data_IF_881329788036
#
_entry.id   IF_881329788036
#
_cell.length_a   1.000
_cell.length_b   1.000
_cell.length_c   1.000
_cell.angle_alpha   90.00
_cell.angle_beta   90.00
_cell.angle_gamma   90.00
#
_symmetry.space_group_name_H-M   'P 1'
#
loop_
_entity.id
_entity.type
_entity.pdbx_description
1 polymer ?
#
# COMPACT_ATOMS: atom_id res chain seq x y z
N UNK A 1 -3.60 -14.50 -18.03
CA UNK A 1 -2.86 -14.06 -16.70
C UNK A 1 -2.74 -12.50 -16.98
N UNK A 2 -2.53 -12.08 -15.96
CA UNK A 2 -1.84 -11.00 -15.44
C UNK A 2 -0.64 -10.71 -15.63
N UNK A 3 -0.71 -9.76 -16.51
CA UNK A 3 1.01 -9.44 -17.24
C UNK A 3 2.24 -9.87 -16.19
N UNK A 4 2.18 -10.91 -15.74
CA UNK A 4 3.35 -10.55 -15.00
C UNK A 4 3.37 -10.26 -13.63
N UNK A 5 2.53 -9.97 -13.27
CA UNK A 5 1.91 -9.46 -11.76
C UNK A 5 1.89 -10.62 -11.08
N UNK A 6 2.66 -11.29 -9.73
CA UNK A 6 2.10 -12.07 -9.07
C UNK A 6 0.94 -11.81 -8.03
N UNK A 7 0.89 -10.98 -7.08
CA UNK A 7 1.29 -10.21 -6.40
C UNK A 7 0.93 -8.83 -6.04
N UNK A 8 -0.04 -8.48 -4.73
CA UNK A 8 0.68 -7.40 -3.90
C UNK A 8 1.73 -7.74 -3.04
N UNK A 9 2.70 -6.68 -2.84
CA UNK A 9 4.09 -7.01 -2.74
C UNK A 9 3.84 -5.68 -1.21
N UNK A 10 3.45 -4.47 -1.31
CA UNK A 10 3.60 -3.44 -1.02
C UNK A 10 3.01 -2.39 -0.99
N UNK A 11 2.66 -1.64 0.27
CA UNK A 11 1.26 -0.38 -0.39
C UNK A 11 2.73 0.68 0.45
N UNK A 12 3.51 1.84 -0.40
CA UNK A 12 4.18 2.85 -0.25
C UNK A 12 3.41 4.13 0.87
N UNK A 13 3.22 4.25 1.73
CA UNK A 13 2.57 5.41 2.46
C UNK A 13 3.60 6.24 2.84
N UNK A 14 3.24 7.73 2.26
CA UNK A 14 4.37 8.76 2.83
C UNK A 14 3.64 9.51 3.98
N UNK A 15 5.04 9.63 4.35
CA UNK A 15 5.20 10.27 6.17
C UNK A 15 5.58 11.24 6.76
N UNK A 16 5.07 12.18 6.84
CA UNK A 16 5.95 13.70 7.03
C UNK A 16 7.43 13.68 8.07
N UNK A 17 6.70 12.42 8.75
CA UNK A 17 7.72 11.79 10.22
C UNK A 17 7.36 10.16 10.19
N UNK A 18 8.73 9.90 10.11
CA UNK A 18 9.09 8.19 10.74
C UNK A 18 8.45 8.35 11.87
N UNK A 19 9.20 9.01 13.23
CA UNK A 19 8.92 8.89 14.52
C UNK A 19 7.53 9.08 14.44
N UNK A 20 6.75 9.80 14.16
CA UNK A 20 5.66 10.13 14.61
C UNK A 20 4.42 9.14 14.09
N UNK A 21 4.84 8.59 13.22
CA UNK A 21 4.13 7.99 12.37
C UNK A 21 4.18 6.71 12.95
N UNK A 22 5.47 6.16 13.57
CA UNK A 22 5.85 5.06 14.24
C UNK A 22 5.10 5.04 16.01
N UNK A 23 5.07 6.47 16.40
CA UNK A 23 4.33 6.57 17.23
C UNK A 23 2.70 6.39 17.12
N UNK A 24 2.05 6.79 15.94
CA UNK A 24 0.38 6.71 15.82
C UNK A 24 0.37 5.04 15.11
N UNK A 25 0.79 4.48 14.51
CA UNK A 25 0.46 3.21 13.93
C UNK A 25 1.23 2.04 15.47
N UNK A 26 1.97 2.37 16.24
CA UNK A 26 2.37 1.33 17.37
C UNK A 26 0.92 1.37 17.90
N UNK A 27 0.67 3.16 18.37
CA UNK A 27 -0.98 2.89 19.00
C UNK A 27 -1.81 2.34 18.49
N UNK A 28 -1.99 2.14 17.31
CA UNK A 28 -2.39 1.24 16.64
C UNK A 28 -2.55 -0.20 16.62
N UNK A 29 -1.34 -0.48 16.93
CA UNK A 29 -1.17 -2.10 18.02
C UNK A 29 -0.20 -2.44 16.74
N UNK A 30 0.35 -1.85 15.80
CA UNK A 30 1.39 -2.66 14.79
C UNK A 30 2.63 -2.20 15.53
N UNK A 31 3.30 -3.61 15.11
CA UNK A 31 5.24 -3.57 15.14
C UNK A 31 5.88 -2.99 13.94
N UNK A 32 6.97 -2.00 14.47
CA UNK A 32 7.56 -1.10 12.87
C UNK A 32 8.78 -1.19 13.16
N UNK A 33 9.30 -1.67 11.84
CA UNK A 33 10.84 -1.89 11.82
C UNK A 33 11.65 -0.92 12.18
N UNK A 34 12.79 -1.24 12.43
CA UNK A 34 13.97 -0.17 13.03
C UNK A 34 14.11 0.84 11.22
N UNK A 35 14.45 2.11 11.57
CA UNK A 35 14.29 2.79 10.52
C UNK A 35 15.63 2.14 9.60
N UNK A 36 15.31 2.60 8.13
CA UNK A 36 16.21 2.26 6.64
C UNK A 36 16.08 3.39 5.90
N UNK A 37 17.67 3.58 5.44
CA UNK A 37 17.78 4.57 4.35
C UNK A 37 18.02 3.34 2.48
N UNK A 38 17.39 4.83 1.94
CA UNK A 38 17.70 3.97 0.33
C UNK A 38 18.56 5.22 0.06
N UNK A 39 19.39 5.48 0.07
CA UNK A 39 20.62 6.91 -0.07
C UNK A 39 20.37 7.01 -1.64
N UNK A 40 20.32 5.86 -2.71
CA UNK A 40 20.39 6.15 -4.07
C UNK A 40 19.21 6.86 -4.52
N UNK A 41 18.09 6.61 -3.69
CA UNK A 41 16.62 7.28 -3.64
C UNK A 41 16.41 8.70 -2.46
N UNK A 42 17.19 9.04 -1.42
CA UNK A 42 17.52 9.98 -0.97
C UNK A 42 16.13 9.87 -0.16
N UNK A 43 15.91 8.53 0.47
CA UNK A 43 14.90 8.26 1.14
C UNK A 43 14.97 7.45 2.32
N UNK A 44 14.45 7.95 3.18
CA UNK A 44 13.88 6.59 4.45
C UNK A 44 12.79 6.32 4.91
N UNK A 45 12.82 5.15 5.36
CA UNK A 45 11.37 4.46 5.72
C UNK A 45 11.63 3.61 6.80
N UNK A 46 10.24 2.94 7.23
CA UNK A 46 9.88 1.59 8.17
C UNK A 46 9.21 1.14 7.45
N UNK A 47 9.38 -0.71 8.04
CA UNK A 47 8.19 -1.39 7.49
C UNK A 47 7.08 -1.79 8.20
N UNK A 48 5.71 -2.02 7.77
CA UNK A 48 4.96 -2.95 8.98
C UNK A 48 4.83 -4.09 8.15
N UNK A 49 5.09 -5.32 8.89
CA UNK A 49 5.33 -6.51 8.16
C UNK A 49 4.19 -7.23 8.08
N UNK A 50 3.52 -7.85 7.35
CA UNK A 50 2.28 -8.44 7.38
C UNK A 50 2.53 -9.68 7.07
N UNK A 51 1.88 -10.87 7.34
CA UNK A 51 1.69 -12.21 6.77
C UNK A 51 1.62 -12.15 5.19
N UNK A 52 2.22 -13.07 3.95
CA UNK A 52 2.41 -13.11 2.89
C UNK A 52 1.28 -13.87 2.66
N UNK A 53 -0.11 -14.50 2.20
CA UNK A 53 -0.88 -15.44 1.84
C UNK A 53 -0.51 -16.45 1.07
N UNK A 54 0.87 -16.67 0.61
CA UNK A 54 1.97 -17.34 -0.23
C UNK A 54 3.41 -17.26 0.24
N UNK A 55 3.67 -18.65 0.56
CA UNK A 55 5.30 -18.72 0.69
C UNK A 55 6.23 -18.03 -0.66
N UNK A 56 7.00 -17.12 -0.13
CA UNK A 56 7.88 -16.23 -1.08
C UNK A 56 7.52 -15.10 -1.55
N UNK A 57 6.70 -14.40 -0.86
CA UNK A 57 5.93 -13.13 -1.85
C UNK A 57 5.96 -12.78 0.36
N UNK A 58 6.14 -10.92 -0.17
CA UNK A 58 6.70 -10.05 0.61
C UNK A 58 4.17 -9.75 1.12
N UNK A 59 4.52 -9.02 2.39
CA UNK A 59 3.40 -8.70 2.28
C UNK A 59 3.20 -6.89 3.30
N UNK A 60 3.67 -6.05 3.07
CA UNK A 60 3.79 -4.76 4.03
C UNK A 60 3.21 -3.94 3.68
N UNK A 61 3.96 -2.84 5.44
CA UNK A 61 3.34 -1.48 4.26
C UNK A 61 4.47 -0.70 4.72
N UNK A 62 5.01 -0.20 3.83
CA UNK A 62 6.47 0.76 3.54
C UNK A 62 5.65 2.17 4.41
N UNK A 63 6.59 2.62 5.30
CA UNK A 63 5.84 4.18 6.06
C UNK A 63 7.65 4.95 5.00
N UNK A 64 7.55 5.74 4.15
CA UNK A 64 8.13 6.32 3.87
C UNK A 64 8.21 8.32 3.71
N UNK A 65 9.10 8.38 4.21
CA UNK A 65 10.23 9.66 4.04
C UNK A 65 11.08 10.28 3.36
N UNK A 66 11.13 11.67 3.18
CA UNK A 66 12.08 12.83 2.84
C UNK A 66 13.25 13.58 3.71
N UNK A 67 14.29 12.96 4.32
CA UNK A 67 14.88 13.31 5.17
C UNK A 67 15.84 14.22 4.94
N UNK A 68 15.94 14.97 3.94
CA UNK A 68 16.34 16.01 3.30
C UNK A 68 16.09 15.89 1.95
N UNK A 69 15.10 17.14 1.62
CA UNK A 69 14.51 17.54 0.10
C UNK A 69 15.28 18.25 -0.88
N UNK A 70 16.64 18.32 -0.49
CA UNK A 70 17.82 19.02 -1.23
C UNK A 70 18.30 17.74 -1.99
N UNK A 71 18.36 16.54 -1.35
CA UNK A 71 19.20 14.56 -1.89
C UNK A 71 18.15 14.18 -2.24
N UNK A 72 16.90 14.45 -2.77
CA UNK A 72 15.78 13.71 -3.27
C UNK A 72 16.03 12.91 -4.71
N UNK A 73 16.05 12.25 -4.93
CA UNK A 73 15.49 11.78 -6.22
C UNK A 73 14.51 12.47 -7.04
N UNK A 74 14.27 13.01 -7.97
CA UNK A 74 13.11 13.88 -8.63
C UNK A 74 12.33 13.25 -9.04
N UNK A 75 12.33 11.80 -9.14
CA UNK A 75 10.97 11.00 -9.40
C UNK A 75 10.20 10.88 -7.83
N UNK A 76 11.17 10.64 -7.26
CA UNK A 76 10.53 10.27 -5.49
C UNK A 76 10.22 11.87 -4.81
N UNK A 77 10.54 12.46 -5.30
CA UNK A 77 10.75 14.12 -4.75
C UNK A 77 8.81 14.28 -5.48
N UNK A 78 8.61 13.88 -6.47
CA UNK A 78 7.53 14.07 -7.24
C UNK A 78 6.13 13.16 -6.12
N UNK A 79 6.74 12.40 -6.17
CA UNK A 79 5.61 11.24 -5.51
C UNK A 79 5.59 11.38 -4.60
N UNK A 80 6.26 11.86 -3.41
CA UNK A 80 6.26 12.33 -1.94
C UNK A 80 6.05 13.57 -1.59
N UNK A 81 5.89 14.69 -3.00
CA UNK A 81 5.18 16.08 -2.56
C UNK A 81 4.26 16.34 -2.07
N UNK A 82 3.11 15.60 -1.91
CA UNK A 82 1.94 15.90 -1.89
C UNK A 82 1.63 15.54 -0.73
N UNK A 83 0.80 15.43 0.36
CA UNK A 83 0.13 15.19 1.63
C UNK A 83 0.36 13.75 2.13
N UNK A 84 0.36 12.99 3.70
CA UNK A 84 0.54 12.03 4.08
C UNK A 84 -0.55 11.10 2.98
N UNK A 85 -0.39 9.67 3.14
CA UNK A 85 -1.12 8.47 2.61
C UNK A 85 -0.44 7.91 1.77
N UNK A 86 -1.38 7.25 0.86
CA UNK A 86 -0.73 5.85 0.45
C UNK A 86 -0.38 6.60 -1.11
N UNK A 87 0.31 5.87 -1.49
CA UNK A 87 0.88 6.84 -3.16
C UNK A 87 1.32 5.42 -3.66
N UNK A 88 1.70 4.71 -3.56
CA UNK A 88 1.95 3.37 -4.22
C UNK A 88 1.70 2.09 -4.06
N UNK A 89 0.78 1.46 -4.96
CA UNK A 89 0.99 0.09 -4.86
C UNK A 89 1.63 -0.40 -5.36
N UNK A 90 2.62 -1.45 -5.02
CA UNK A 90 3.75 -2.53 -5.31
C UNK A 90 3.44 -3.83 -5.08
N UNK A 91 3.51 -4.27 -6.60
CA UNK A 91 3.10 -5.74 -7.25
C UNK A 91 4.46 -6.08 -7.10
N UNK A 92 4.51 -7.49 -6.82
CA UNK A 92 6.13 -8.54 -6.83
C UNK A 92 5.72 -9.00 -8.21
N UNK A 93 6.70 -8.58 -9.81
CA UNK A 93 6.82 -9.22 -10.34
C UNK A 93 7.90 -10.08 -10.16
N UNK A 94 7.42 -11.55 -10.61
CA UNK A 94 8.11 -12.99 -10.58
C UNK A 94 9.64 -12.90 -12.25
N UNK A 95 9.23 -12.02 -13.08
CA UNK A 95 9.68 -11.73 -14.23
C UNK A 95 9.48 -10.15 -14.76
N UNK A 96 10.34 -9.79 -14.30
CA UNK A 96 10.19 -8.14 -14.80
C UNK A 96 10.15 -7.81 -16.09
N UNK A 97 11.17 -8.36 -16.92
CA UNK A 97 11.50 -8.27 -17.75
C UNK A 97 9.80 -8.89 -18.82
N UNK A 98 9.47 -10.13 -18.61
CA UNK A 98 8.10 -10.26 -18.88
C UNK A 98 6.92 -9.54 -18.71
N UNK A 99 6.96 -8.83 -17.80
CA UNK A 99 6.16 -7.76 -16.94
C UNK A 99 5.96 -6.56 -18.30
N UNK A 100 7.24 -6.12 -18.46
CA UNK A 100 7.66 -4.89 -19.26
C UNK A 100 7.70 -5.55 -20.64
N UNK A 101 7.31 -6.07 -21.04
CA UNK A 101 7.41 -7.13 -22.32
C UNK A 101 6.06 -7.23 -22.57
N UNK A 102 5.03 -7.09 -22.26
CA UNK A 102 3.51 -7.44 -21.89
C UNK A 102 3.04 -6.55 -21.65
N UNK A 103 3.02 -5.93 -21.06
CA UNK A 103 2.78 -4.01 -21.27
C UNK A 103 2.68 -2.85 -22.11
N UNK A 104 4.10 -3.44 -22.61
CA UNK A 104 4.51 -2.76 -23.88
C UNK A 104 3.69 -3.44 -25.60
N UNK A 105 3.20 -4.79 -25.26
CA UNK A 105 1.95 -5.22 -26.07
C UNK A 105 0.78 -4.75 -26.25
N UNK A 106 0.75 -3.86 -25.47
CA UNK A 106 -0.70 -3.76 -24.76
C UNK A 106 -0.53 -1.92 -25.10
N UNK A 107 0.38 -1.61 -26.06
CA UNK A 107 0.40 0.17 -26.19
C UNK A 107 1.07 0.71 -25.13
N UNK A 108 0.43 0.45 -24.15
CA UNK A 108 0.97 0.97 -22.31
C UNK A 108 2.20 1.06 -22.50
N UNK A 109 2.69 2.68 -21.89
CA UNK A 109 4.26 3.02 -21.82
C UNK A 109 4.23 2.84 -20.26
N UNK A 110 5.79 2.32 -20.60
CA UNK A 110 6.71 1.65 -19.10
C UNK A 110 7.75 2.23 -18.73
N UNK A 111 8.14 2.73 -17.80
CA UNK A 111 9.60 3.57 -17.55
C UNK A 111 10.79 1.78 -18.03
N UNK A 112 11.64 2.44 -17.95
CA UNK A 112 12.98 1.21 -18.05
C UNK A 112 12.80 0.93 -16.62
N UNK A 113 13.68 -0.64 -16.62
CA UNK A 113 13.82 -1.01 -15.52
C UNK A 113 14.82 -0.43 -14.83
N UNK A 114 14.50 0.09 -13.33
CA UNK A 114 15.71 0.55 -12.39
C UNK A 114 16.27 -0.27 -11.94
N UNK A 115 17.44 -0.61 -11.30
CA UNK A 115 18.31 -1.51 -10.74
C UNK A 115 18.50 -0.46 -9.24
N UNK A 116 17.77 -1.07 -8.11
CA UNK A 116 18.15 -0.20 -6.99
C UNK A 116 18.81 -1.55 -5.83
N UNK A 117 19.79 -0.17 -5.18
CA UNK A 117 20.67 -0.89 -3.95
C UNK A 117 20.43 -0.14 -2.75
N UNK A 118 20.13 -1.20 -1.65
CA UNK A 118 20.17 -0.66 -0.52
C UNK A 118 21.33 -1.13 0.78
N UNK A 119 21.74 -0.75 1.51
CA UNK A 119 22.14 -1.37 2.96
C UNK A 119 20.85 -1.90 4.15
N UNK A 120 20.55 -3.19 4.41
CA UNK A 120 19.95 -3.19 5.55
C UNK A 120 20.85 -4.17 6.44
N UNK A 121 20.60 -3.28 7.80
CA UNK A 121 21.30 -3.95 8.68
C UNK A 121 19.98 -4.95 9.31
N UNK A 122 20.10 -5.85 9.77
CA UNK A 122 19.84 -7.29 10.57
C UNK A 122 19.64 -7.03 12.03
N UNK A 123 18.93 -7.48 12.66
CA UNK A 123 19.11 -7.23 13.85
C UNK A 123 20.09 -7.58 14.59
N UNK A 124 21.06 -8.58 14.52
CA UNK A 124 22.48 -9.02 14.97
C UNK A 124 23.62 -8.06 14.86
N UNK A 125 23.40 -6.98 13.79
CA UNK A 125 24.03 -6.00 13.22
C UNK A 125 24.86 -5.90 12.04
N UNK A 126 24.73 -7.38 11.51
CA UNK A 126 25.16 -7.37 9.78
C UNK A 126 24.75 -6.71 8.84
N UNK A 127 25.50 -6.20 8.03
CA UNK A 127 24.71 -5.36 7.18
C UNK A 127 24.79 -6.29 5.83
N UNK A 128 24.06 -5.85 5.15
CA UNK A 128 23.25 -6.69 4.05
C UNK A 128 23.40 -5.76 2.62
N UNK A 129 23.68 -6.48 1.50
CA UNK A 129 23.16 -5.50 0.01
C UNK A 129 22.18 -5.99 -0.20
N UNK A 130 21.09 -5.22 -0.16
CA UNK A 130 19.01 -5.67 -0.98
C UNK A 130 19.69 -5.37 -2.54
N UNK A 131 19.31 -5.58 -3.47
CA UNK A 131 19.00 -5.05 -4.64
C UNK A 131 17.57 -5.49 -5.28
N UNK A 132 16.82 -4.72 -5.86
CA UNK A 132 15.55 -4.92 -6.40
C UNK A 132 15.38 -4.39 -7.54
N UNK A 133 14.82 -4.45 -8.61
CA UNK A 133 14.62 -4.35 -9.96
C UNK A 133 13.24 -3.56 -9.73
N UNK A 134 12.85 -2.49 -10.19
CA UNK A 134 11.99 -1.33 -10.11
C UNK A 134 11.00 -1.59 -12.09
N UNK A 135 9.71 -1.32 -11.86
CA UNK A 135 9.39 -0.37 -13.41
C UNK A 135 8.55 -0.12 -13.06
N UNK A 136 7.90 1.14 -13.94
CA UNK A 136 6.30 1.69 -13.22
C UNK A 136 5.58 1.68 -15.00
N UNK A 137 4.73 0.96 -14.99
CA UNK A 137 3.84 0.94 -15.99
C UNK A 137 3.48 3.11 -15.71
N UNK A 138 3.30 3.78 -16.73
CA UNK A 138 2.92 5.02 -16.83
C UNK A 138 1.95 5.42 -18.31
N UNK A 139 0.84 5.01 -18.02
CA UNK A 139 -0.42 5.37 -18.87
C UNK A 139 -0.82 6.49 -18.52
N UNK A 140 -0.37 7.60 -19.89
CA UNK A 140 -1.14 9.03 -20.09
C UNK A 140 -2.27 9.09 -18.97
N UNK A 141 -2.29 9.71 -17.98
CA UNK A 141 -3.80 9.76 -17.16
C UNK A 141 -4.12 8.80 -16.15
N UNK A 142 -2.77 7.88 -16.04
CA UNK A 142 -3.01 7.07 -14.95
C UNK A 142 -3.41 7.65 -13.21
N UNK A 143 -4.47 7.08 -12.64
CA UNK A 143 -4.84 7.79 -11.99
C UNK A 143 -4.04 7.69 -10.21
N UNK A 144 -3.68 6.25 -10.43
CA UNK A 144 -2.89 5.63 -9.73
C UNK A 144 -1.28 5.43 -9.83
N UNK A 145 0.02 5.46 -9.00
CA UNK A 145 0.99 5.07 -8.98
C UNK A 145 0.72 3.43 -8.96
N UNK A 146 1.49 2.52 -9.87
CA UNK A 146 1.86 1.00 -9.68
C UNK A 146 3.43 1.15 -10.23
N UNK A 147 3.92 0.01 -9.01
CA UNK A 147 5.15 -0.15 -9.67
C UNK A 147 5.27 -1.95 -9.86
N UNK A 148 5.84 -2.10 -10.76
CA UNK A 148 6.46 -3.62 -10.37
C UNK A 148 7.61 -3.89 -9.99
N UNK A 149 7.98 -4.57 -9.04
CA UNK A 149 8.90 -5.06 -8.09
C UNK A 149 9.47 -6.37 -8.02
N UNK A 150 10.82 -6.20 -8.31
CA UNK A 150 11.63 -8.04 -8.35
C UNK A 150 13.10 -7.90 -7.29
N UNK A 151 12.54 -8.62 -5.94
CA UNK A 151 13.79 -7.89 -5.14
C UNK A 151 14.59 -9.45 -5.30
N UNK A 152 15.98 -9.33 -5.46
CA UNK A 152 16.60 -10.68 -5.48
C UNK A 152 16.89 -11.50 -4.36
N UNK A 153 16.15 -10.90 -3.34
CA UNK A 153 16.00 -12.22 -1.74
C UNK A 153 15.12 -11.23 -1.34
N UNK A 154 14.16 -12.75 -1.88
CA UNK A 154 12.47 -12.64 -0.88
C UNK A 154 12.45 -12.78 0.40
N UNK A 155 12.22 -12.27 1.43
CA UNK A 155 11.85 -12.88 2.70
C UNK A 155 13.48 -12.68 3.48
N UNK A 156 14.43 -13.08 3.00
CA UNK A 156 15.70 -13.33 4.62
C UNK A 156 15.95 -12.08 5.25
N UNK A 157 15.51 -10.99 5.08
CA UNK A 157 15.82 -10.06 6.31
C UNK A 157 14.17 -9.61 6.43
N UNK A 158 13.23 -9.77 5.96
CA UNK A 158 12.09 -10.14 6.94
C UNK A 158 11.63 -10.93 8.07
N UNK A 159 11.89 -10.39 8.72
CA UNK A 159 11.80 -11.10 9.96
C UNK A 159 10.47 -11.36 10.58
N UNK A 160 10.55 -12.37 10.87
CA UNK A 160 8.95 -13.14 10.96
C UNK A 160 8.47 -12.11 12.42
N UNK A 161 9.67 -11.81 13.12
CA UNK A 161 9.32 -11.21 14.85
C UNK A 161 8.31 -9.79 14.28
N UNK A 162 8.47 -9.02 13.57
CA UNK A 162 8.19 -7.63 13.04
C UNK A 162 6.37 -8.51 12.66
N UNK A 163 6.29 -9.60 12.41
CA UNK A 163 4.53 -9.85 11.76
C UNK A 163 3.77 -10.29 13.15
N UNK A 164 4.08 -9.67 14.70
CA UNK A 164 3.33 -10.21 15.53
C UNK A 164 3.21 -9.22 16.15
N UNK A 165 2.16 -8.48 15.52
CA UNK A 165 1.29 -7.53 16.21
C UNK A 165 0.19 -7.42 17.06
N UNK A 166 0.50 -6.33 17.81
CA UNK A 166 -0.57 -7.00 19.26
C UNK A 166 -2.31 -6.77 18.83
N UNK A 167 -2.34 -5.75 17.77
CA UNK A 167 -3.60 -5.78 16.90
C UNK A 167 -4.24 -7.14 16.24
N UNK A 168 -3.14 -7.98 15.80
CA UNK A 168 -3.70 -9.60 15.40
C UNK A 168 -3.53 -9.12 14.18
N UNK A 169 -3.11 -8.11 13.47
CA UNK A 169 -3.37 -7.84 12.09
C UNK A 169 -2.49 -9.29 11.15
N UNK A 170 -3.06 -9.53 10.09
CA UNK A 170 -2.58 -10.59 9.15
C UNK A 170 -1.97 -10.36 7.93
N UNK A 171 -2.85 -9.55 7.04
CA UNK A 171 -2.34 -9.25 5.55
C UNK A 171 -3.42 -8.40 4.63
N UNK A 172 -3.18 -7.52 4.00
CA UNK A 172 -3.90 -6.13 3.21
C UNK A 172 -4.60 -7.40 2.41
N UNK A 173 -5.98 -7.04 2.83
CA UNK A 173 -7.11 -7.61 2.11
C UNK A 173 -7.64 -6.69 0.98
N UNK A 174 -7.44 -5.58 1.35
CA UNK A 174 -8.45 -4.67 -0.15
C UNK A 174 -7.25 -3.01 -0.12
N UNK A 175 -7.51 -2.62 -1.19
CA UNK A 175 -7.16 -1.15 -1.50
C UNK A 175 -8.06 -0.31 -1.90
N UNK A 176 -8.37 0.55 -1.04
CA UNK A 176 -9.24 1.35 -2.07
C UNK A 176 -8.95 2.86 -2.33
N UNK A 177 -8.95 2.99 -4.03
CA UNK A 177 -8.85 4.15 -4.97
C UNK A 177 -10.16 5.07 -5.09
N UNK A 178 -10.07 6.30 -4.83
CA UNK A 178 -10.63 7.23 -4.95
C UNK A 178 -10.74 8.23 -6.40
N UNK A 179 -11.88 7.68 -7.17
CA UNK A 179 -11.53 8.77 -8.81
C UNK A 179 -12.90 9.74 -8.78
N UNK A 180 -13.00 10.78 -9.28
CA UNK A 180 -14.07 11.67 -9.67
C UNK A 180 -14.32 10.60 -10.44
N UNK A 181 -16.17 11.76 -10.54
CA UNK A 181 -16.84 10.55 -11.26
C UNK A 181 -16.86 10.89 -12.90
N UNK A 182 -15.99 11.90 -13.47
CA UNK A 182 -15.19 11.47 -14.78
C UNK A 182 -14.16 10.91 -14.93
N UNK A 183 -13.30 10.20 -13.93
CA UNK A 183 -12.15 9.56 -13.79
C UNK A 183 -12.23 8.08 -13.42
N UNK A 184 -13.43 8.04 -12.82
CA UNK A 184 -13.88 6.78 -12.49
C UNK A 184 -14.12 5.48 -13.29
N UNK A 185 -14.79 5.46 -14.18
CA UNK A 185 -14.72 4.38 -15.51
C UNK A 185 -13.03 4.10 -16.12
N UNK A 186 -12.29 5.70 -16.73
CA UNK A 186 -11.04 5.52 -16.78
C UNK A 186 -10.04 4.73 -16.19
N UNK A 187 -10.15 4.96 -14.73
CA UNK A 187 -9.37 4.38 -13.95
C UNK A 187 -9.69 2.87 -13.55
N UNK A 188 -10.85 2.69 -13.47
CA UNK A 188 -11.49 0.85 -14.06
C UNK A 188 -10.72 0.10 -14.92
N UNK A 189 -10.93 1.12 -16.06
CA UNK A 189 -10.63 0.28 -17.47
C UNK A 189 -9.39 0.15 -17.88
N UNK A 190 -8.23 1.30 -16.96
CA UNK A 190 -6.69 0.91 -17.38
C UNK A 190 -6.46 -0.17 -16.12
N UNK A 191 -7.04 -0.57 -14.57
CA UNK A 191 -6.36 -1.68 -14.01
C UNK A 191 -7.14 -2.88 -14.46
N UNK A 192 -7.97 -2.76 -15.06
CA UNK A 192 -8.88 -4.29 -16.30
C UNK A 192 -7.98 -4.55 -16.80
N UNK A 193 -7.34 -3.57 -17.86
CA UNK A 193 -6.43 -3.88 -18.54
C UNK A 193 -4.75 -4.08 -18.35
N UNK A 194 -4.58 -3.68 -17.48
CA UNK A 194 -3.49 -3.93 -16.44
C UNK A 194 -3.04 -5.63 -15.77
N UNK A 195 -4.06 -5.96 -15.26
CA UNK A 195 -4.37 -6.94 -14.88
C UNK A 195 -4.77 -8.16 -15.52
N UNK A 196 -5.24 -7.47 -16.81
CA UNK A 196 -6.17 -8.53 -17.94
C UNK A 196 -7.21 -9.32 -16.84
N UNK A 197 -7.94 -8.42 -16.33
CA UNK A 197 -9.52 -9.04 -15.15
C UNK A 197 -10.38 -7.80 -15.58
N UNK A 198 -11.42 -8.66 -15.52
CA UNK A 198 -12.80 -7.47 -15.77
C UNK A 198 -13.09 -7.16 -14.29
N UNK A 199 -13.59 -5.56 -13.87
CA UNK A 199 -13.73 -5.66 -12.74
C UNK A 199 -15.54 -5.90 -12.65
N UNK A 200 -15.48 -6.37 -11.29
CA UNK A 200 -17.00 -6.13 -10.73
C UNK A 200 -17.86 -5.51 -10.08
N UNK A 201 -18.87 -4.86 -10.73
CA UNK A 201 -19.45 -3.73 -10.05
C UNK A 201 -20.35 -4.02 -9.10
N UNK A 202 -20.17 -3.13 -7.86
CA UNK A 202 -20.18 -3.53 -6.34
C UNK A 202 -21.26 -2.90 -5.79
N UNK A 203 -21.74 -1.92 -6.97
CA UNK A 203 -22.63 -0.44 -6.55
C UNK A 203 -22.71 0.37 -7.82
N UNK A 204 -23.53 1.16 -7.35
CA UNK A 204 -23.37 2.92 -8.03
C UNK A 204 -21.93 3.43 -7.93
N UNK A 205 -21.29 3.76 -9.00
CA UNK A 205 -19.70 3.99 -8.69
C UNK A 205 -18.46 3.46 -7.36
N UNK A 206 -19.21 2.03 -8.01
CA UNK A 206 -17.99 1.36 -6.79
C UNK A 206 -17.51 0.05 -7.83
N UNK A 207 -16.34 -0.54 -8.01
CA UNK A 207 -15.61 -1.45 -9.20
C UNK A 207 -14.67 -1.93 -8.29
N UNK A 208 -14.83 -3.48 -8.12
CA UNK A 208 -13.85 -4.39 -7.48
C UNK A 208 -13.36 -4.91 -8.36
N UNK A 209 -11.34 -5.09 -8.49
CA UNK A 209 -11.38 -5.71 -9.06
C UNK A 209 -10.20 -6.78 -8.30
N UNK A 210 -10.02 -8.48 -8.74
CA UNK A 210 -9.36 -8.59 -7.82
C UNK A 210 -8.20 -10.11 -8.46
N UNK A 211 -7.18 -8.93 -8.62
CA UNK A 211 -5.75 -9.64 -9.03
C UNK A 211 -5.43 -11.01 -8.84
N UNK A 212 -5.27 -11.19 -7.89
CA UNK A 212 -5.27 -12.62 -6.48
C UNK A 212 -5.81 -12.53 -5.53
N UNK A 213 -4.85 -12.37 -4.39
CA UNK A 213 -5.43 -12.33 -3.05
C UNK A 213 -5.81 -11.09 -2.28
N UNK A 214 -5.62 -10.25 -2.86
CA UNK A 214 -5.56 -8.53 -2.54
C UNK A 214 -6.54 -8.11 -3.72
N UNK A 215 -8.17 -7.23 -2.69
CA UNK A 215 -8.88 -6.67 -3.75
C UNK A 215 -8.44 -5.43 -3.86
N UNK A 216 -8.42 -5.16 -5.04
CA UNK A 216 -8.73 -3.76 -5.70
C UNK A 216 -9.73 -2.79 -5.60
N UNK A 217 -10.33 -1.94 -5.22
CA UNK A 217 -11.29 -1.05 -5.05
C UNK A 217 -11.29 0.24 -5.61
N UNK A 218 -12.00 0.16 -6.67
CA UNK A 218 -12.13 1.88 -7.24
C UNK A 218 -13.28 2.34 -7.03
N UNK A 219 -13.45 3.80 -6.44
CA UNK A 219 -14.61 4.43 -6.18
C UNK A 219 -14.54 5.74 -6.90
N UNK A 220 -16.20 6.36 -6.64
CA UNK A 220 -16.43 8.19 -6.66
C UNK A 220 -16.22 8.13 -5.42
N UNK A 221 -15.80 9.67 -5.25
CA UNK A 221 -15.58 10.48 -4.33
C UNK A 221 -17.08 10.18 -3.20
N UNK A 222 -18.31 10.39 -3.81
CA UNK A 222 -19.48 10.24 -2.90
C UNK A 222 -19.75 8.56 -2.52
N UNK A 223 -19.73 7.80 -3.41
CA UNK A 223 -19.09 6.23 -3.03
C UNK A 223 -18.23 5.75 -2.13
N UNK A 224 -17.83 6.07 -1.92
CA UNK A 224 -16.06 6.66 -0.82
C UNK A 224 -16.92 7.04 0.89
N UNK A 225 -17.53 7.71 0.50
CA UNK A 225 -17.98 8.61 1.95
C UNK A 225 -19.16 8.09 2.23
N UNK A 226 -19.71 7.45 0.91
CA UNK A 226 -20.69 6.14 0.77
C UNK A 226 -20.23 4.77 2.15
N UNK A 227 -19.42 4.39 1.72
CA UNK A 227 -19.06 3.02 2.27
C UNK A 227 -17.60 3.68 3.64
N UNK A 228 -17.48 4.45 4.07
CA UNK A 228 -17.27 5.16 5.31
C UNK A 228 -17.73 6.38 6.05
N UNK A 229 -19.30 6.48 5.90
CA UNK A 229 -20.15 7.40 6.95
C UNK A 229 -19.28 8.10 8.12
N UNK A 230 -18.44 7.01 8.62
CA UNK A 230 -17.92 7.13 10.11
C UNK A 230 -17.04 8.33 10.82
N UNK A 231 -16.25 8.28 9.37
CA UNK A 231 -14.76 9.06 9.36
C UNK A 231 -15.05 10.73 9.06
N UNK A 232 -16.53 10.52 8.24
CA UNK A 232 -16.97 12.37 7.88
C UNK A 232 -16.36 12.89 6.83
N UNK A 233 -16.09 13.92 6.54
CA UNK A 233 -16.10 14.42 4.97
C UNK A 233 -14.13 14.20 5.20
N UNK A 234 -13.76 13.97 4.17
CA UNK A 234 -11.90 13.40 4.31
C UNK A 234 -11.61 14.59 2.82
N UNK A 235 -11.18 15.81 2.86
CA UNK A 235 -10.41 16.53 2.08
C UNK A 235 -9.30 15.60 1.06
N UNK A 236 -9.95 14.95 -0.01
CA UNK A 236 -8.81 14.09 -0.90
C UNK A 236 -8.60 15.15 -1.98
N UNK A 237 -7.33 14.47 -2.16
CA UNK A 237 -6.85 15.06 -3.66
C UNK A 237 -6.74 13.99 -4.49
N UNK A 238 -8.06 14.07 -5.33
CA UNK A 238 -8.26 12.95 -6.64
C UNK A 238 -7.47 13.22 -7.51
N UNK A 239 -6.93 12.38 -8.41
CA UNK A 239 -7.25 10.52 -7.72
C UNK A 239 -6.26 10.31 -6.60
N UNK A 240 -6.67 9.68 -5.72
CA UNK A 240 -5.82 9.14 -4.40
C UNK A 240 -6.21 7.65 -3.86
N UNK A 241 -4.84 6.93 -3.34
CA UNK A 241 -5.62 5.60 -2.59
C UNK A 241 -5.55 6.17 -0.95
N UNK A 242 -6.99 6.10 -0.69
CA UNK A 242 -7.55 6.66 0.44
C UNK A 242 -7.78 5.88 1.89
N UNK A 243 -7.94 4.12 0.72
CA UNK A 243 -8.27 3.37 2.67
C UNK A 243 -7.23 1.95 2.25
N UNK A 244 -6.82 1.42 3.24
CA UNK A 244 -6.82 -0.18 3.34
C UNK A 244 -7.42 -1.34 4.25
N UNK A 245 -7.70 -2.13 3.58
CA UNK A 245 -8.67 -2.82 4.84
C UNK A 245 -7.45 -4.04 5.20
N UNK A 246 -7.44 -4.21 6.01
CA UNK A 246 -6.67 -5.39 6.96
C UNK A 246 -7.74 -6.47 7.27
N UNK A 247 -7.63 -7.39 7.07
CA UNK A 247 -7.45 -8.97 8.23
C UNK A 247 -6.54 -8.88 9.73
N UNK A 248 -7.71 -9.48 10.62
CA UNK A 248 -7.12 -9.90 12.04
C UNK A 248 -7.65 -10.79 12.78
N UNK A 249 -6.63 -11.15 13.54
CA UNK A 249 -7.18 -12.41 14.36
C UNK A 249 -8.57 -12.56 14.89
N UNK A 250 -8.25 -11.21 15.66
CA UNK A 250 -9.25 -11.04 16.50
C UNK A 250 -9.91 -9.40 16.42
N UNK A 251 -11.18 -9.32 15.77
CA UNK A 251 -11.34 -7.97 15.87
C UNK A 251 -12.02 -7.37 17.24
N UNK A 252 -12.18 -8.16 17.98
CA UNK A 252 -12.86 -7.37 19.77
C UNK A 252 -11.40 -7.06 20.33
N UNK A 253 -10.46 -7.77 20.17
CA UNK A 253 -9.15 -7.31 20.78
C UNK A 253 -8.57 -6.55 19.85
N UNK A 254 -8.89 -6.37 18.36
CA UNK A 254 -8.00 -4.81 18.35
C UNK A 254 -9.23 -3.33 18.55
N UNK A 255 -10.74 -3.52 18.74
CA UNK A 255 -11.38 -2.81 19.63
C UNK A 255 -10.95 -2.39 20.83
N UNK A 256 -10.48 -3.44 22.08
CA UNK A 256 -10.21 -3.17 23.05
C UNK A 256 -8.67 -2.02 22.98
N UNK A 257 -7.88 -2.36 21.84
CA UNK A 257 -6.55 -2.53 22.13
C UNK A 257 -6.78 -0.72 21.14
N UNK A 258 -7.41 -0.64 20.49
CA UNK A 258 -7.92 0.96 20.17
C UNK A 258 -7.96 1.86 21.34
N UNK A 259 -8.86 1.60 21.97
CA UNK A 259 -9.55 1.96 23.16
C UNK A 259 -8.60 2.25 24.41
N UNK A 260 -7.66 1.39 24.33
CA UNK A 260 -6.66 1.46 25.52
C UNK A 260 -5.58 2.66 25.44
N UNK A 261 -5.43 2.90 24.08
CA UNK A 261 -4.53 3.57 23.35
C UNK A 261 -5.22 4.62 22.76
N UNK A 262 -6.12 5.07 22.95
CA UNK A 262 -6.97 6.12 23.01
C UNK A 262 -7.08 6.32 21.30
N UNK A 263 -7.18 6.01 20.40
CA UNK A 263 -7.40 5.68 19.00
C UNK A 263 -9.07 5.67 18.46
N UNK A 264 -8.94 6.94 18.07
CA UNK A 264 -10.50 6.78 17.28
C UNK A 264 -10.95 5.98 16.56
N UNK A 265 -11.73 5.41 16.91
CA UNK A 265 -12.19 4.49 15.98
C UNK A 265 -13.78 4.21 16.00
N UNK A 266 -14.29 3.89 14.87
CA UNK A 266 -15.91 2.71 14.96
C UNK A 266 -16.07 1.60 14.42
N UNK A 267 -16.60 1.27 15.07
CA UNK A 267 -17.37 -0.50 15.28
C UNK A 267 -18.26 -0.44 13.93
N UNK A 268 -18.05 -1.54 13.15
CA UNK A 268 -19.49 -1.49 12.40
C UNK A 268 -19.89 -2.77 12.40
N UNK A 269 -21.17 -3.04 12.35
CA UNK A 269 -21.99 -4.60 12.63
C UNK A 269 -21.96 -5.44 11.54
N UNK A 270 -22.60 -4.73 10.32
CA UNK A 270 -22.39 -5.56 9.24
C UNK A 270 -21.90 -4.59 7.43
N UNK A 271 -20.84 -5.34 7.11
CA UNK A 271 -20.36 -6.68 7.46
C UNK A 271 -19.40 -5.98 8.85
N UNK A 272 -19.15 -6.77 9.72
CA UNK A 272 -18.47 -6.42 10.62
C UNK A 272 -16.82 -5.77 10.58
N UNK A 273 -16.62 -5.00 11.30
CA UNK A 273 -15.25 -4.27 10.89
C UNK A 273 -14.75 -3.26 12.04
N UNK A 274 -14.19 -2.76 12.01
CA UNK A 274 -13.72 -1.74 12.85
C UNK A 274 -12.96 -0.33 11.89
N UNK A 275 -13.03 1.00 11.57
CA UNK A 275 -12.39 1.67 10.92
C UNK A 275 -12.29 2.69 12.02
N UNK A 276 -10.83 3.06 11.15
CA UNK A 276 -9.74 4.16 12.06
C UNK A 276 -9.91 5.21 10.84
N UNK A 277 -9.73 6.50 11.63
CA UNK A 277 -9.78 7.77 10.62
C UNK A 277 -8.42 8.31 9.81
N UNK A 278 -8.24 8.93 8.79
CA UNK A 278 -7.03 9.16 8.66
C UNK A 278 -5.99 10.05 9.20
N UNK A 279 -6.41 10.75 10.58
CA UNK A 279 -5.93 11.49 11.83
C UNK A 279 -4.68 11.04 12.64
N UNK A 280 -5.76 9.24 12.22
CA UNK A 280 -5.15 8.75 13.29
C UNK A 280 -3.91 7.70 12.57
N UNK A 281 -3.77 7.38 11.25
CA UNK A 281 -2.83 6.78 10.50
C UNK A 281 -2.64 7.29 9.23
N UNK A 282 -1.82 8.54 9.36
CA UNK A 282 -0.98 9.25 8.19
C UNK A 282 -1.89 9.34 7.33
N UNK A 283 -3.02 10.05 7.26
CA UNK A 283 -3.77 10.25 6.06
C UNK A 283 -4.61 8.96 5.60
N UNK A 284 -4.35 8.07 5.89
CA UNK A 284 -5.17 6.44 5.21
C UNK A 284 -6.13 6.28 6.29
N UNK A 285 -7.23 5.94 5.85
CA UNK A 285 -8.30 5.18 6.31
C UNK A 285 -8.19 3.52 6.40
N UNK A 286 -7.86 3.49 7.51
CA UNK A 286 -7.87 1.53 8.26
C UNK A 286 -8.91 1.20 7.83
N UNK A 287 -9.69 0.08 7.64
CA UNK A 287 -10.22 -1.05 7.90
C UNK A 287 -10.03 -2.35 8.10
N UNK A 288 -10.21 -2.38 9.95
CA UNK A 288 -9.78 -4.03 10.19
C UNK A 288 -10.74 -4.69 9.54
N UNK A 289 -10.64 -5.61 9.35
CA UNK A 289 -11.93 -6.95 9.00
C UNK A 289 -11.34 -8.58 9.50
N UNK A 290 -12.47 -9.66 9.86
CA UNK A 290 -12.13 -10.53 10.89
C UNK A 290 -11.92 -11.56 9.45
N UNK A 291 -10.83 -12.46 9.76
CA UNK A 291 -9.73 -13.23 8.80
C UNK A 291 -10.97 -14.51 8.68
#
# INVERSE_FOLDING_TARGET
MAAGVAELDHLMIKVDSLKAATEQFSRMGFDVTPESHIESLGVANRLILLWPRRPGVANFLELMSVPDSENVDPTMAHVLSASEGIKMIVHLAVDIEKFVATIRERETWVDPIWDIRRQWQTPDGESQTIRFRVTKPVPGGAPFTINAYQPNVIGQYLQDRFRHHANGARHVAAVTGVASAQQFAPAVAYFEDLYGIAAQRAGEGIAEIKPRDVTLRIVTATSFAGLYPEIGPVPLQLPCLAAVTIEVSDLHGVARLLAANDVSHVRRGQPAGIVVGPHEACGVTFEFVPA
#
